data_IF_400773433027
#
_entry.id   IF_400773433027
#
_cell.length_a   1.000
_cell.length_b   1.000
_cell.length_c   1.000
_cell.angle_alpha   90.00
_cell.angle_beta   90.00
_cell.angle_gamma   90.00
#
_symmetry.space_group_name_H-M   'P 1'
#
loop_
_entity.id
_entity.type
_entity.pdbx_description
1 polymer ?
#
# COMPACT_ATOMS: atom_id res chain seq x y z
N UNK A 1 -10.17 -15.97 0.51
CA UNK A 1 -10.85 -14.74 0.00
C UNK A 1 -10.61 -14.58 -1.46
N UNK A 2 -11.66 -14.60 -1.84
CA UNK A 2 -12.24 -14.81 -3.42
C UNK A 2 -12.52 -13.73 -4.02
N UNK A 3 -13.49 -13.08 -3.37
CA UNK A 3 -13.60 -11.91 -3.75
C UNK A 3 -12.96 -10.43 -3.97
N UNK A 4 -11.99 -10.59 -2.85
CA UNK A 4 -10.66 -9.66 -3.03
C UNK A 4 -9.86 -9.18 -4.07
N UNK A 5 -9.53 -11.05 -4.94
CA UNK A 5 -8.49 -11.10 -5.63
C UNK A 5 -9.46 -11.00 -6.99
N UNK A 6 -10.39 -11.33 -7.22
CA UNK A 6 -11.48 -10.94 -8.27
C UNK A 6 -11.73 -9.28 -8.81
N UNK A 7 -11.91 -8.94 -7.30
CA UNK A 7 -12.43 -7.42 -7.53
C UNK A 7 -11.03 -6.43 -7.55
N UNK A 8 -9.67 -6.77 -7.17
CA UNK A 8 -8.69 -5.85 -7.64
C UNK A 8 -8.12 -5.84 -8.85
N UNK A 9 -8.63 -6.64 -9.95
CA UNK A 9 -7.81 -6.59 -11.14
C UNK A 9 -8.89 -5.32 -11.71
N UNK A 10 -10.42 -5.17 -11.04
CA UNK A 10 -11.47 -4.30 -11.80
C UNK A 10 -10.85 -3.24 -11.05
N UNK A 11 -10.67 -3.05 -9.90
CA UNK A 11 -9.81 -1.69 -9.17
C UNK A 11 -9.01 -1.40 -9.81
N UNK A 12 -7.79 -1.94 -9.95
CA UNK A 12 -6.81 -1.72 -10.93
C UNK A 12 -7.21 -1.07 -12.12
N UNK A 13 -8.46 -1.86 -13.21
CA UNK A 13 -8.19 -1.30 -14.38
C UNK A 13 -8.67 0.14 -14.45
N UNK A 14 -9.38 0.27 -13.69
CA UNK A 14 -10.57 1.56 -13.24
C UNK A 14 -9.69 2.47 -12.31
N UNK A 15 -8.52 2.11 -11.74
CA UNK A 15 -7.19 3.48 -11.61
C UNK A 15 -6.27 3.43 -12.72
N UNK A 16 -6.27 2.28 -13.65
CA UNK A 16 -5.02 2.98 -14.69
C UNK A 16 -5.73 3.63 -15.66
N UNK A 17 -7.09 3.54 -16.07
CA UNK A 17 -7.92 4.20 -16.79
C UNK A 17 -8.05 5.68 -16.57
N UNK A 18 -8.09 6.17 -15.02
CA UNK A 18 -8.62 7.50 -14.35
C UNK A 18 -6.71 8.13 -14.30
N UNK A 19 -5.98 7.27 -14.04
CA UNK A 19 -4.68 8.23 -13.84
C UNK A 19 -4.14 8.11 -15.45
N UNK A 20 -3.74 7.05 -16.26
CA UNK A 20 -3.34 7.56 -17.45
C UNK A 20 -3.93 8.82 -18.57
N UNK A 21 -5.42 9.14 -18.07
CA UNK A 21 -6.22 10.27 -18.69
C UNK A 21 -5.98 11.53 -18.20
N UNK A 22 -5.39 11.53 -16.94
CA UNK A 22 -4.58 12.76 -15.93
C UNK A 22 -3.19 13.06 -16.45
N UNK A 23 -2.32 11.76 -16.41
CA UNK A 23 -1.13 11.76 -16.59
C UNK A 23 -0.39 11.76 -17.81
N UNK A 24 0.33 12.52 -17.94
CA UNK A 24 1.59 12.80 -19.07
C UNK A 24 2.24 11.11 -19.73
N UNK A 25 2.48 10.62 -20.29
CA UNK A 25 3.13 9.28 -20.66
C UNK A 25 3.18 8.34 -19.55
N UNK A 26 1.97 8.07 -19.14
CA UNK A 26 1.29 7.19 -17.79
C UNK A 26 1.65 5.92 -18.17
N UNK A 27 2.32 4.95 -17.41
CA UNK A 27 1.92 3.37 -17.60
C UNK A 27 1.81 2.84 -15.84
N UNK A 28 0.75 2.23 -16.15
CA UNK A 28 0.38 1.38 -14.87
C UNK A 28 0.55 -0.49 -15.38
N UNK A 29 1.28 -0.96 -14.47
CA UNK A 29 1.41 -1.92 -14.49
C UNK A 29 1.45 -2.92 -13.66
N UNK A 30 1.29 -4.07 -13.79
CA UNK A 30 1.08 -5.38 -12.51
C UNK A 30 2.17 -5.30 -11.96
N UNK A 31 2.55 -5.00 -10.42
CA UNK A 31 3.64 -5.55 -9.93
C UNK A 31 3.58 -7.42 -9.64
N UNK A 32 5.25 -7.56 -9.79
CA UNK A 32 5.52 -8.54 -8.99
C UNK A 32 6.14 -8.68 -7.81
N UNK A 33 6.88 -9.81 -7.24
CA UNK A 33 7.67 -9.26 -6.32
C UNK A 33 9.34 -8.36 -6.64
N UNK A 34 8.93 -7.15 -5.87
CA UNK A 34 10.45 -6.64 -5.57
C UNK A 34 11.25 -7.01 -4.78
N UNK A 35 11.87 -7.19 -4.91
CA UNK A 35 13.72 -7.62 -3.88
C UNK A 35 14.25 -6.44 -3.49
N UNK A 36 14.09 -6.44 -2.75
CA UNK A 36 15.64 -4.98 -1.59
C UNK A 36 16.66 -5.11 -2.35
N UNK A 37 17.21 -4.43 -3.28
CA UNK A 37 19.01 -4.75 -3.16
C UNK A 37 19.85 -4.69 -1.99
N UNK A 38 20.03 -3.83 -1.21
CA UNK A 38 20.97 -3.89 -0.48
C UNK A 38 20.47 -5.18 0.95
N UNK A 39 19.09 -5.65 1.07
CA UNK A 39 18.98 -7.01 1.99
C UNK A 39 17.80 -7.76 0.89
N UNK A 40 18.58 -8.49 0.39
CA UNK A 40 17.80 -9.78 -0.64
C UNK A 40 17.02 -10.28 -0.02
N UNK A 41 16.69 -10.79 0.59
CA UNK A 41 15.57 -11.39 1.87
C UNK A 41 14.60 -10.82 2.05
N UNK A 42 14.34 -9.54 1.85
CA UNK A 42 13.41 -8.78 1.80
C UNK A 42 12.41 -8.56 0.36
N UNK A 43 11.36 -8.61 0.41
CA UNK A 43 10.91 -8.47 -0.87
C UNK A 43 9.22 -8.02 -0.35
N UNK A 44 8.93 -7.38 -1.21
CA UNK A 44 7.23 -6.13 -1.31
C UNK A 44 6.84 -6.75 -2.77
N UNK A 45 5.72 -7.55 -3.02
CA UNK A 45 4.23 -7.09 -3.82
C UNK A 45 3.50 -5.92 -3.66
N UNK A 46 3.54 -4.67 -4.59
CA UNK A 46 2.71 -3.74 -4.73
C UNK A 46 1.65 -4.35 -5.49
N UNK A 47 0.20 -3.95 -5.44
CA UNK A 47 -0.69 -3.90 -6.22
C UNK A 47 -0.20 -3.64 -7.78
N UNK A 48 0.01 -2.76 -8.01
CA UNK A 48 0.65 -2.51 -9.38
C UNK A 48 1.91 -1.44 -9.13
N UNK A 49 2.69 -0.97 -9.99
CA UNK A 49 3.99 0.33 -10.30
C UNK A 49 3.43 1.10 -11.06
N UNK A 50 3.46 2.32 -10.71
CA UNK A 50 3.07 3.25 -12.07
C UNK A 50 4.49 4.02 -12.26
N UNK A 51 4.36 5.15 -13.52
CA UNK A 51 5.43 5.61 -13.86
C UNK A 51 4.99 6.35 -14.92
N UNK A 52 4.94 8.04 -14.33
CA UNK A 52 4.84 9.26 -15.56
C UNK A 52 5.58 10.13 -15.77
N UNK A 53 5.48 10.90 -16.59
CA UNK A 53 6.68 11.93 -16.89
C UNK A 53 6.25 13.16 -15.37
N UNK A 54 4.86 13.41 -15.55
CA UNK A 54 5.08 14.27 -14.20
C UNK A 54 4.86 14.09 -12.83
N UNK A 55 4.91 12.40 -12.13
CA UNK A 55 4.90 12.47 -11.10
C UNK A 55 6.39 11.53 -10.60
N UNK A 56 7.06 11.14 -12.21
CA UNK A 56 7.96 9.94 -11.66
C UNK A 56 7.16 8.45 -11.16
N UNK A 57 8.32 7.40 -10.76
CA UNK A 57 7.63 6.58 -10.50
C UNK A 57 7.44 5.98 -8.59
N UNK A 58 6.06 5.33 -8.64
CA UNK A 58 5.31 4.71 -7.44
C UNK A 58 5.24 3.65 -7.80
N UNK A 59 4.46 3.02 -6.48
CA UNK A 59 3.53 1.91 -6.55
C UNK A 59 2.02 2.49 -6.04
N UNK A 60 1.28 1.08 -6.19
CA UNK A 60 -0.23 1.15 -5.89
C UNK A 60 -0.67 -0.21 -5.16
N UNK A 61 -1.36 0.40 -3.75
CA UNK A 61 -2.25 -0.65 -2.80
C UNK A 61 -3.40 -0.34 -3.19
N UNK A 62 -3.93 -1.80 -3.42
CA UNK A 62 -5.51 -1.95 -3.93
C UNK A 62 -6.43 -2.66 -2.53
N UNK A 63 -7.00 -1.70 -1.66
CA UNK A 63 -7.67 -2.47 -0.97
C UNK A 63 -9.59 -2.32 -1.44
N UNK A 64 -9.92 -4.18 -1.32
CA UNK A 64 -11.37 -4.20 -1.66
C UNK A 64 -12.35 -4.84 -0.99
N UNK A 65 -12.90 -4.33 0.44
CA UNK A 65 -13.74 -4.66 1.93
C UNK A 65 -14.53 -5.78 1.54
N UNK A 66 -14.45 -6.85 1.15
CA UNK A 66 -16.29 -6.84 0.73
C UNK A 66 -17.31 -6.60 1.87
N UNK A 67 -16.71 -6.93 3.26
CA UNK A 67 -17.93 -6.37 4.08
C UNK A 67 -18.23 -5.20 3.86
N UNK A 68 -17.76 -4.22 3.45
CA UNK A 68 -18.23 -2.41 3.46
C UNK A 68 -17.90 -2.42 1.65
N UNK A 69 -18.33 -3.47 0.96
CA UNK A 69 -18.64 -3.04 -0.56
C UNK A 69 -19.53 -2.44 -0.92
N UNK A 70 -20.71 -2.38 -0.28
CA UNK A 70 -21.78 -1.36 -0.79
C UNK A 70 -22.20 -0.36 -0.07
N UNK A 71 -21.28 0.31 1.18
CA UNK A 71 -21.05 0.96 1.72
C UNK A 71 -20.73 2.56 0.43
N UNK A 72 -21.13 3.62 1.05
CA UNK A 72 -20.14 4.72 0.46
C UNK A 72 -19.08 5.38 1.58
N UNK A 73 -18.09 5.94 1.05
CA UNK A 73 -16.73 6.29 1.66
C UNK A 73 -16.88 7.17 3.18
N UNK A 74 -18.06 7.70 3.20
CA UNK A 74 -18.70 8.49 4.36
C UNK A 74 -18.78 7.62 5.50
N UNK A 75 -20.15 6.56 5.09
CA UNK A 75 -20.06 5.49 5.87
C UNK A 75 -19.08 4.61 6.56
N UNK A 76 -18.35 4.21 5.28
CA UNK A 76 -17.38 3.62 6.48
C UNK A 76 -15.99 4.72 6.83
N UNK A 77 -16.10 5.38 6.79
CA UNK A 77 -15.12 6.36 7.81
C UNK A 77 -16.27 6.79 9.37
N UNK A 78 -17.30 6.89 9.21
CA UNK A 78 -17.83 6.66 10.20
C UNK A 78 -17.62 5.34 11.50
N UNK A 79 -17.64 4.27 10.51
CA UNK A 79 -17.25 3.15 11.17
C UNK A 79 -15.59 2.62 11.56
N UNK A 80 -14.68 3.95 11.26
CA UNK A 80 -13.48 3.98 11.63
C UNK A 80 -12.37 2.88 11.44
N UNK A 81 -13.21 2.27 10.23
CA UNK A 81 -12.47 0.97 9.62
C UNK A 81 -11.10 1.57 8.67
N UNK A 82 -10.32 1.41 9.17
CA UNK A 82 -8.67 1.48 8.67
C UNK A 82 -8.63 3.18 8.21
N UNK A 83 -9.57 4.20 8.18
CA UNK A 83 -9.84 5.20 7.65
C UNK A 83 -10.62 6.16 8.66
N UNK A 84 -9.92 7.21 8.19
CA UNK A 84 -10.33 8.55 9.25
C UNK A 84 -10.82 9.55 8.77
N UNK A 85 -12.06 10.87 8.88
CA UNK A 85 -12.21 11.81 8.49
C UNK A 85 -11.26 13.07 9.18
N UNK A 86 -10.78 14.11 8.43
CA UNK A 86 -10.27 15.39 8.81
C UNK A 86 -11.29 16.48 9.05
N UNK A 87 -10.42 17.64 9.56
CA UNK A 87 -11.63 18.52 10.25
C UNK A 87 -12.46 18.89 9.12
N UNK A 88 -11.39 19.48 8.05
CA UNK A 88 -11.59 19.37 6.66
C UNK A 88 -12.68 18.72 5.85
N UNK A 89 -13.23 17.62 6.42
CA UNK A 89 -13.68 16.49 5.77
C UNK A 89 -13.54 15.99 4.64
N UNK A 90 -12.24 15.62 5.16
CA UNK A 90 -11.37 15.04 3.88
C UNK A 90 -11.08 12.90 4.42
N UNK A 91 -11.39 12.16 3.73
CA UNK A 91 -11.20 11.16 4.23
C UNK A 91 -9.31 10.64 3.94
N UNK A 92 -9.31 10.00 5.02
CA UNK A 92 -7.82 9.57 4.98
C UNK A 92 -7.52 8.05 5.60
N UNK A 93 -6.48 7.30 4.90
CA UNK A 93 -5.96 6.26 5.77
C UNK A 93 -5.36 6.58 6.97
N UNK A 94 -6.08 6.08 8.23
CA UNK A 94 -5.06 5.94 9.35
C UNK A 94 -3.80 5.97 9.59
N UNK A 95 -2.55 6.83 10.20
CA UNK A 95 -1.24 6.27 10.39
C UNK A 95 -1.24 4.81 11.13
N UNK A 96 -1.94 4.63 11.83
CA UNK A 96 -2.07 3.43 13.36
C UNK A 96 -2.73 1.93 12.25
N UNK A 97 -3.16 2.63 10.86
CA UNK A 97 -3.61 1.54 9.86
C UNK A 97 -2.19 0.30 9.75
N UNK A 98 -2.81 -0.96 10.05
CA UNK A 98 -1.95 -2.07 9.48
C UNK A 98 -1.56 -1.86 7.92
N UNK A 99 -2.59 -1.32 7.10
CA UNK A 99 -2.20 -1.26 5.81
C UNK A 99 -1.49 0.05 5.34
N UNK A 100 -1.56 1.09 6.14
CA UNK A 100 0.00 2.51 6.30
C UNK A 100 0.73 2.04 6.50
N UNK A 101 1.25 0.94 7.85
CA UNK A 101 1.98 0.27 7.96
C UNK A 101 2.76 -0.76 6.57
N UNK A 102 2.18 -1.59 5.78
CA UNK A 102 2.12 -2.51 4.88
C UNK A 102 2.52 -0.95 3.73
N UNK A 103 1.98 -0.17 3.13
CA UNK A 103 2.42 0.51 2.51
C UNK A 103 3.74 0.99 2.77
N UNK A 104 4.15 1.96 3.41
CA UNK A 104 5.36 2.57 3.63
C UNK A 104 6.82 1.09 3.61
N UNK A 105 5.94 0.23 4.23
CA UNK A 105 7.37 -0.95 4.32
C UNK A 105 7.45 -1.36 2.53
N UNK A 106 6.16 -1.50 1.75
CA UNK A 106 6.47 -1.62 0.73
C UNK A 106 7.48 -0.36 -0.20
N UNK A 107 6.96 0.57 0.10
CA UNK A 107 8.21 1.87 -0.67
C UNK A 107 9.39 1.87 -0.09
N UNK A 108 9.79 1.38 1.26
CA UNK A 108 11.03 1.18 1.90
C UNK A 108 12.07 0.18 1.13
N UNK A 109 11.35 -1.46 0.83
CA UNK A 109 11.80 -2.34 0.60
C UNK A 109 12.23 -1.99 -1.37
N UNK A 110 10.85 -1.32 -1.66
CA UNK A 110 10.97 -0.89 -2.86
C UNK A 110 12.01 0.50 -3.40
N UNK A 111 12.58 1.12 -2.36
CA UNK A 111 13.27 2.12 -2.59
C UNK A 111 12.69 3.24 -3.31
N UNK A 112 10.32 3.75 -2.60
CA UNK A 112 9.66 4.25 -3.79
C UNK A 112 9.81 5.40 -2.82
N UNK A 113 9.18 6.58 -3.40
CA UNK A 113 8.82 7.60 -2.52
C UNK A 113 6.89 8.27 -2.48
N UNK A 114 6.32 7.13 -2.75
CA UNK A 114 5.33 7.51 -2.64
C UNK A 114 3.90 6.30 -2.98
N UNK A 115 2.91 5.93 -2.56
CA UNK A 115 2.11 5.38 -3.06
C UNK A 115 0.73 5.88 -3.43
N UNK A 116 0.29 5.20 -4.66
CA UNK A 116 -1.54 5.89 -4.34
C UNK A 116 -2.10 4.17 -3.66
N UNK A 117 -2.92 4.56 -2.68
CA UNK A 117 -3.53 4.05 -1.85
C UNK A 117 -5.22 4.02 -2.41
N UNK A 118 -5.42 3.03 -2.98
CA UNK A 118 -6.88 2.76 -3.66
C UNK A 118 -8.12 1.72 -3.03
N UNK A 119 -9.05 2.62 -2.82
CA UNK A 119 -9.80 1.72 -1.89
C UNK A 119 -10.90 1.45 -3.12
N UNK A 120 -11.58 0.70 -3.68
CA UNK A 120 -12.16 0.30 -4.05
C UNK A 120 -13.30 -0.32 -3.24
N UNK A 121 -14.97 0.69 -3.66
CA UNK A 121 -16.27 -0.10 -3.47
C UNK A 121 -16.95 -0.38 -4.43
N UNK A 122 -17.65 -1.68 -4.45
CA UNK A 122 -18.80 -1.93 -5.43
C UNK A 122 -20.23 -0.26 -5.50
N UNK A 123 -20.30 0.66 -4.42
CA UNK A 123 -21.14 1.03 -4.02
C UNK A 123 -22.53 1.25 -3.89
N UNK A 124 -23.16 2.10 -3.36
CA UNK A 124 -24.74 1.77 -2.74
C UNK A 124 -25.55 0.72 -4.12
N UNK A 125 -26.62 -0.03 -3.82
CA UNK A 125 -27.54 -0.82 -3.84
C UNK A 125 -28.00 0.13 -4.74
N UNK A 126 -28.14 1.89 -4.43
CA UNK A 126 -29.29 2.77 -5.12
C UNK A 126 -28.73 3.62 -5.30
N UNK A 127 -27.31 3.12 -6.14
CA UNK A 127 -26.47 4.39 -6.97
C UNK A 127 -25.72 3.54 -8.17
N UNK A 128 -25.63 1.91 -7.86
CA UNK A 128 -25.09 1.25 -9.09
C UNK A 128 -23.80 1.48 -9.53
N UNK A 129 -23.21 2.61 -8.90
CA UNK A 129 -21.72 3.18 -9.46
C UNK A 129 -20.66 2.60 -8.47
N UNK A 130 -19.50 2.03 -9.01
CA UNK A 130 -18.59 1.94 -8.06
C UNK A 130 -17.67 3.08 -8.31
N UNK A 131 -17.15 3.01 -7.06
CA UNK A 131 -16.24 4.13 -6.21
C UNK A 131 -15.14 3.97 -6.11
N UNK A 132 -14.02 4.85 -6.60
CA UNK A 132 -13.02 4.65 -6.15
C UNK A 132 -12.18 5.97 -5.60
N UNK A 133 -11.84 5.68 -4.13
CA UNK A 133 -10.98 5.96 -3.23
C UNK A 133 -9.55 5.90 -3.81
N UNK A 134 -8.76 8.01 -4.20
CA UNK A 134 -7.52 7.41 -4.12
C UNK A 134 -6.80 8.47 -3.28
N UNK A 135 -5.72 7.74 -2.71
CA UNK A 135 -5.26 8.61 -1.83
C UNK A 135 -3.22 8.83 -2.29
N UNK A 136 -2.66 9.87 -2.13
CA UNK A 136 -1.47 9.71 -2.46
C UNK A 136 -0.87 9.80 -1.15
N UNK A 137 -0.41 8.16 -0.75
CA UNK A 137 0.59 8.64 0.46
C UNK A 137 1.67 8.50 0.23
N UNK A 138 2.79 9.63 0.81
CA UNK A 138 4.31 10.02 0.53
C UNK A 138 5.11 8.96 2.03
N UNK A 139 6.45 8.24 1.14
CA UNK A 139 6.89 8.04 2.09
C UNK A 139 7.62 8.42 3.54
N UNK A 140 7.21 7.89 4.78
CA UNK A 140 7.23 8.85 5.77
C UNK A 140 8.91 8.50 6.52
N UNK A 141 9.85 9.43 6.77
CA UNK A 141 11.11 8.69 7.22
C UNK A 141 11.17 8.46 8.31
N UNK A 142 10.21 9.14 9.03
CA UNK A 142 10.20 9.17 10.49
C UNK A 142 9.89 7.98 11.03
N UNK A 143 9.35 7.14 10.73
CA UNK A 143 8.81 5.88 10.46
C UNK A 143 10.16 5.14 10.44
N UNK A 144 10.94 5.15 9.94
CA UNK A 144 12.11 4.41 9.57
C UNK A 144 13.72 5.15 10.31
N UNK A 145 13.42 6.80 10.92
CA UNK A 145 14.54 7.32 11.14
C UNK A 145 15.08 6.76 12.66
N UNK A 146 16.43 6.47 13.08
CA UNK A 146 16.99 5.79 14.36
C UNK A 146 17.08 7.31 15.33
N UNK A 147 16.21 8.52 15.60
CA UNK A 147 16.74 9.06 16.90
C UNK A 147 15.07 9.60 17.61
N UNK A 148 15.15 9.59 19.17
CA UNK A 148 16.35 8.99 20.18
C UNK A 148 15.64 9.36 21.59
N UNK A 149 15.71 8.07 22.02
CA UNK A 149 14.77 8.28 23.57
C UNK A 149 13.75 7.68 23.57
N UNK A 150 13.85 6.16 23.80
CA UNK A 150 12.14 5.18 23.93
C UNK A 150 11.10 5.29 23.23
N UNK A 151 11.71 4.99 21.33
CA UNK A 151 11.05 4.32 20.92
C UNK A 151 11.78 3.35 20.00
N UNK A 152 11.89 2.14 19.81
CA UNK A 152 12.33 1.36 18.76
C UNK A 152 11.79 1.67 17.77
N UNK A 153 12.65 2.53 17.13
CA UNK A 153 11.38 2.23 15.42
C UNK A 153 11.34 1.17 14.60
N UNK A 154 10.04 1.06 14.82
CA UNK A 154 9.09 -0.26 14.35
C UNK A 154 9.95 -1.20 12.98
N UNK A 155 10.90 -0.48 12.24
CA UNK A 155 11.73 -0.70 11.19
C UNK A 155 12.28 -1.41 11.74
N UNK A 156 13.61 -0.60 13.07
CA UNK A 156 14.63 -1.14 13.01
C UNK A 156 14.57 -2.58 13.94
N UNK A 157 13.31 -2.56 14.97
CA UNK A 157 12.76 -3.65 15.03
C UNK A 157 12.38 -4.97 14.62
N UNK A 158 11.94 -4.60 13.35
CA UNK A 158 11.38 -5.89 12.47
C UNK A 158 12.01 -6.01 11.82
N UNK A 159 13.15 -5.01 11.32
CA UNK A 159 14.22 -5.49 10.16
C UNK A 159 15.16 -6.51 11.12
N UNK A 160 16.08 -6.23 12.46
CA UNK A 160 16.65 -6.35 13.01
C UNK A 160 16.38 -7.78 13.28
N UNK A 161 14.89 -8.32 13.62
CA UNK A 161 14.23 -9.54 13.97
C UNK A 161 13.92 -10.51 12.88
N UNK A 162 14.07 -9.54 11.45
CA UNK A 162 13.61 -10.45 10.23
C UNK A 162 15.17 -10.94 9.90
N UNK A 163 16.06 -10.19 9.73
CA UNK A 163 17.90 -10.23 9.53
C UNK A 163 18.33 -11.40 10.35
N UNK A 164 17.86 -11.38 11.97
CA UNK A 164 18.35 -12.23 13.04
C UNK A 164 17.63 -13.80 12.78
N UNK A 165 16.54 -13.98 12.62
CA UNK A 165 15.67 -14.70 11.50
C UNK A 165 16.42 -15.42 10.42
N UNK A 166 16.64 -15.15 9.70
CA UNK A 166 17.25 -14.82 8.39
C UNK A 166 18.80 -15.37 8.76
N UNK A 167 19.02 -15.21 9.37
CA UNK A 167 20.95 -15.36 9.51
C UNK A 167 20.82 -16.51 10.35
N UNK A 168 20.12 -16.90 11.36
CA UNK A 168 20.09 -18.06 12.25
C UNK A 168 19.49 -19.23 11.87
N UNK A 169 18.88 -18.93 11.43
CA UNK A 169 17.94 -20.34 10.92
C UNK A 169 17.80 -20.45 9.20
N UNK A 170 17.71 -19.35 8.31
CA UNK A 170 17.47 -19.75 6.68
C UNK A 170 19.10 -19.72 6.22
N UNK A 171 19.80 -18.95 6.57
CA UNK A 171 21.41 -19.06 5.89
C UNK A 171 22.08 -20.21 6.40
N UNK A 172 21.99 -21.16 7.50
CA UNK A 172 22.59 -22.36 8.04
C UNK A 172 21.76 -23.38 6.79
N UNK A 173 20.53 -22.98 6.21
CA UNK A 173 19.91 -24.27 5.32
C UNK A 173 20.21 -23.94 4.34
N UNK A 174 20.60 -22.62 3.55
CA UNK A 174 20.60 -22.57 2.50
C UNK A 174 22.46 -23.21 1.75
N UNK A 175 23.34 -23.50 2.66
CA UNK A 175 24.61 -22.90 2.80
C UNK A 175 25.07 -24.86 2.73
N UNK A 176 23.84 -25.87 3.46
CA UNK A 176 24.03 -27.12 3.90
C UNK A 176 24.37 -28.19 2.61
N UNK A 177 23.74 -27.42 1.29
CA UNK A 177 24.01 -28.09 -0.08
C UNK A 177 25.47 -28.39 -1.06
#
# INVERSE_FOLDING_TARGET
MIYGKEREHLARDLYSKEYISEHKKAVVELSGLIINKDIPHLGASPDAIVNCKCCGKGIVEIKCPYTFKNLTLDEISEKKYHLTKTSDGVIKLKKTSNWYIQIQSQMAISNLQWCDFVLYLEGSIKTEKHKLHVERIKFDPHLWSRHGVIVITMWSSVLNKVNLFYSKYVVPKLIQD
#
